data_IF_654914197477
#
_entry.id   IF_654914197477
#
_cell.length_a   1.000
_cell.length_b   1.000
_cell.length_c   1.000
_cell.angle_alpha   90.00
_cell.angle_beta   90.00
_cell.angle_gamma   90.00
#
_symmetry.space_group_name_H-M   'P 1'
#
loop_
_entity.id
_entity.type
_entity.pdbx_description
1 polymer ?
#
# COMPACT_ATOMS: atom_id res chain seq x y z
N UNK A 1 -8.95 -2.38 -11.41
CA UNK A 1 -9.04 -2.50 -10.30
C UNK A 1 -10.24 -3.39 -9.77
N UNK A 2 -11.00 -2.80 -9.51
CA UNK A 2 -12.56 -2.63 -9.25
C UNK A 2 -13.19 -3.98 -9.67
N UNK A 3 -13.75 -4.41 -10.54
CA UNK A 3 -14.03 -4.96 -11.28
C UNK A 3 -12.79 -6.98 -10.90
N UNK A 4 -11.93 -6.70 -10.98
CA UNK A 4 -10.75 -7.76 -11.31
C UNK A 4 -9.75 -8.28 -9.73
N UNK A 5 -10.39 -6.87 -9.05
CA UNK A 5 -9.90 -7.18 -7.54
C UNK A 5 -10.54 -6.85 -6.17
N UNK A 6 -11.10 -5.51 -6.31
CA UNK A 6 -11.81 -5.17 -5.17
C UNK A 6 -13.32 -5.77 -4.92
N UNK A 7 -13.84 -5.98 -6.13
CA UNK A 7 -15.35 -6.80 -5.84
C UNK A 7 -15.42 -8.22 -5.44
N UNK A 8 -14.00 -8.53 -6.47
CA UNK A 8 -13.69 -10.34 -6.14
C UNK A 8 -13.82 -11.03 -4.88
N UNK A 9 -12.62 -9.82 -4.29
CA UNK A 9 -12.03 -10.23 -2.90
C UNK A 9 -13.28 -8.88 -1.73
N UNK A 10 -14.35 -8.72 -2.01
CA UNK A 10 -15.51 -8.03 -1.45
C UNK A 10 -14.77 -6.97 -0.34
N UNK A 11 -13.59 -6.13 -1.05
CA UNK A 11 -12.84 -5.38 -0.20
C UNK A 11 -13.86 -3.96 -0.79
N UNK A 12 -14.94 -3.90 0.18
CA UNK A 12 -15.94 -2.53 -0.10
C UNK A 12 -15.74 -1.46 0.73
N UNK A 13 -14.37 -1.13 1.40
CA UNK A 13 -14.22 0.42 1.39
C UNK A 13 -12.66 0.42 0.87
N UNK A 14 -12.47 -0.13 -0.34
CA UNK A 14 -11.05 0.34 -1.44
C UNK A 14 -12.00 0.80 -2.63
N UNK A 15 -11.70 1.95 -2.78
CA UNK A 15 -11.77 2.76 -4.31
C UNK A 15 -10.94 3.58 -4.79
N UNK A 16 -10.74 4.24 -5.76
CA UNK A 16 -10.47 5.73 -6.19
C UNK A 16 -11.99 6.20 -6.30
N UNK A 17 -11.15 7.46 -5.74
CA UNK A 17 -12.24 8.99 -5.83
C UNK A 17 -13.82 8.18 -4.83
N UNK A 18 -13.44 7.97 -3.69
CA UNK A 18 -14.36 7.64 -2.70
C UNK A 18 -15.66 8.22 -2.76
N UNK A 19 -16.64 7.38 -3.19
CA UNK A 19 -18.25 8.19 -2.35
C UNK A 19 -18.13 8.99 -1.61
N UNK A 20 -19.51 9.30 -1.20
CA UNK A 20 -20.04 10.41 -0.22
C UNK A 20 -19.60 10.05 1.17
N UNK A 21 -20.11 8.69 1.35
CA UNK A 21 -20.08 7.77 2.95
C UNK A 21 -18.92 7.63 3.19
N UNK A 22 -17.92 6.98 2.37
CA UNK A 22 -16.51 6.72 2.49
C UNK A 22 -15.44 7.93 3.15
N UNK A 23 -16.21 8.76 1.79
CA UNK A 23 -15.37 10.35 2.46
C UNK A 23 -15.50 10.81 3.63
N UNK A 24 -16.69 10.23 4.84
CA UNK A 24 -16.34 10.64 5.96
C UNK A 24 -15.62 9.78 6.97
N UNK A 25 -14.88 9.06 6.64
CA UNK A 25 -14.29 7.92 7.11
C UNK A 25 -12.96 8.37 6.97
N UNK A 26 -12.42 8.58 5.68
CA UNK A 26 -11.00 8.24 5.53
C UNK A 26 -10.46 10.13 6.37
N UNK A 27 -9.55 9.24 7.11
CA UNK A 27 -8.51 10.29 7.11
C UNK A 27 -7.90 11.72 6.63
N UNK A 28 -8.01 12.70 7.15
CA UNK A 28 -7.61 14.23 6.27
C UNK A 28 -6.00 13.97 6.74
N UNK A 29 -5.84 14.68 4.95
CA UNK A 29 -4.38 14.94 4.68
C UNK A 29 -3.75 16.39 4.63
N UNK A 30 -2.89 16.79 4.19
CA UNK A 30 -2.43 17.99 3.89
C UNK A 30 -3.25 19.27 3.88
N UNK A 31 -3.48 20.42 4.95
CA UNK A 31 -4.17 21.72 4.39
C UNK A 31 -3.39 22.38 3.39
N UNK A 32 -3.95 23.04 2.48
CA UNK A 32 -3.83 23.90 1.54
C UNK A 32 -3.97 24.97 1.90
N UNK A 33 -3.40 25.42 1.13
CA UNK A 33 -2.87 27.43 0.94
C UNK A 33 -3.84 28.25 1.32
N UNK A 34 -5.32 27.84 0.69
CA UNK A 34 -6.46 28.44 1.13
C UNK A 34 -7.78 28.05 2.00
N UNK A 35 -6.50 27.18 3.13
CA UNK A 35 -7.03 26.95 4.78
C UNK A 35 -7.55 25.57 4.34
N UNK A 36 -8.37 24.66 3.17
CA UNK A 36 -8.93 24.19 3.12
C UNK A 36 -7.80 22.11 3.62
N UNK A 37 -8.73 21.89 4.18
CA UNK A 37 -8.25 20.27 4.67
C UNK A 37 -8.62 19.29 3.39
N UNK A 38 -7.67 18.40 3.04
CA UNK A 38 -7.91 17.34 1.76
C UNK A 38 -8.55 16.50 2.69
N UNK A 39 -9.57 15.75 2.18
CA UNK A 39 -10.30 14.34 2.80
C UNK A 39 -11.14 13.77 2.15
N UNK A 40 -10.89 12.74 1.57
CA UNK A 40 -11.47 11.73 0.64
C UNK A 40 -11.26 12.32 -0.81
N UNK A 41 -10.20 13.20 -0.96
CA UNK A 41 -9.48 13.94 -1.91
C UNK A 41 -7.73 13.37 -2.49
N UNK A 42 -7.63 12.88 -3.77
CA UNK A 42 -6.05 12.40 -3.66
C UNK A 42 -5.33 13.48 -2.95
N UNK A 43 -4.43 13.06 -2.28
CA UNK A 43 -3.05 13.82 -2.12
C UNK A 43 -1.92 14.36 -2.90
N UNK A 44 -1.80 13.40 -3.91
CA UNK A 44 -0.67 13.74 -4.83
C UNK A 44 -1.56 14.68 -5.70
N UNK A 45 -0.76 15.82 -5.73
CA UNK A 45 -1.64 16.86 -6.85
C UNK A 45 -1.59 16.55 -8.49
N UNK A 46 -0.73 15.20 -8.76
CA UNK A 46 -0.29 14.80 -10.53
C UNK A 46 -1.69 13.82 -10.33
N UNK A 47 -1.61 12.86 -9.42
CA UNK A 47 -3.12 12.32 -9.79
C UNK A 47 -4.17 13.06 -9.55
N UNK A 48 -4.47 13.97 -8.71
CA UNK A 48 -5.80 14.67 -8.68
C UNK A 48 -5.92 15.02 -9.55
N UNK A 49 -4.80 16.42 -10.16
CA UNK A 49 -5.42 17.19 -11.61
C UNK A 49 -5.36 16.75 -12.66
N UNK A 50 -4.11 15.85 -13.32
CA UNK A 50 -4.13 15.07 -14.36
C UNK A 50 -5.27 14.26 -14.51
N UNK A 51 -5.14 13.27 -14.00
CA UNK A 51 -5.71 11.92 -14.01
C UNK A 51 -6.87 11.63 -13.08
N UNK A 52 -7.74 12.70 -12.86
CA UNK A 52 -8.90 12.87 -12.24
C UNK A 52 -9.04 12.17 -10.88
N UNK A 53 -7.95 11.75 -10.38
CA UNK A 53 -7.86 11.14 -8.85
C UNK A 53 -8.04 9.63 -8.83
N UNK A 54 -7.56 9.21 -10.33
CA UNK A 54 -7.46 7.79 -10.78
C UNK A 54 -5.71 7.83 -11.36
N UNK A 55 -5.10 6.84 -10.78
CA UNK A 55 -3.60 6.62 -11.42
C UNK A 55 -2.80 5.55 -10.66
N UNK A 56 -2.25 5.06 -11.25
CA UNK A 56 -1.19 4.15 -11.17
C UNK A 56 -0.26 3.94 -10.08
N UNK A 57 -0.22 5.11 -9.57
CA UNK A 57 1.43 5.96 -8.61
C UNK A 57 0.25 6.04 -7.00
N UNK A 58 -0.81 6.91 -7.35
CA UNK A 58 -1.90 7.46 -5.98
C UNK A 58 -2.56 7.08 -6.17
N UNK A 59 -3.94 7.53 -5.36
CA UNK A 59 -5.20 8.39 -5.39
C UNK A 59 -5.98 6.57 -5.29
N UNK A 60 -5.25 5.57 -4.88
CA UNK A 60 -6.20 4.52 -3.85
C UNK A 60 -7.10 4.96 -2.59
N UNK A 61 -7.62 4.65 -1.94
CA UNK A 61 -8.73 4.79 -0.50
C UNK A 61 -8.91 3.36 -0.12
N UNK A 62 -8.42 3.08 0.67
CA UNK A 62 -9.01 1.61 1.90
C UNK A 62 -8.70 2.31 3.51
N UNK A 63 -9.01 0.11 3.58
CA UNK A 63 -8.60 0.44 5.57
C UNK A 63 -7.75 -0.58 5.50
N UNK A 64 -7.57 -1.31 6.73
CA UNK A 64 -6.62 -2.11 7.18
C UNK A 64 -6.98 -3.60 6.93
N UNK A 65 -8.57 -3.70 6.99
CA UNK A 65 -9.35 -4.97 6.82
C UNK A 65 -9.36 -5.56 5.32
N UNK A 66 -9.78 -4.33 4.35
CA UNK A 66 -9.14 -4.91 3.14
C UNK A 66 -8.02 -5.16 2.56
N UNK A 67 -7.33 -4.25 3.28
CA UNK A 67 -5.37 -4.76 2.26
C UNK A 67 -4.93 -5.51 3.31
N UNK A 68 -6.31 -6.13 4.41
CA UNK A 68 -5.38 -7.88 4.65
C UNK A 68 -6.12 -8.70 4.21
N UNK A 69 -7.17 -8.36 3.56
CA UNK A 69 -7.58 -9.86 2.67
C UNK A 69 -6.87 -9.52 1.46
N UNK A 70 -6.24 -8.51 0.82
CA UNK A 70 -5.72 -8.33 -0.32
C UNK A 70 -4.24 -8.93 -0.16
N UNK A 71 -3.51 -8.49 0.97
CA UNK A 71 -2.81 -9.68 1.62
C UNK A 71 -2.67 -11.02 1.48
N UNK A 72 -3.51 -11.48 2.35
CA UNK A 72 -3.83 -12.93 2.59
C UNK A 72 -3.80 -13.55 0.91
N UNK A 73 -4.75 -12.97 0.10
CA UNK A 73 -4.59 -13.17 -1.23
C UNK A 73 -3.43 -13.47 -1.86
N UNK A 74 -2.54 -12.50 -1.73
CA UNK A 74 -1.22 -13.02 -2.20
C UNK A 74 -0.04 -13.97 -1.18
N UNK A 75 -0.24 -14.17 -0.55
CA UNK A 75 0.68 -14.73 0.75
C UNK A 75 0.10 -16.01 0.12
N UNK A 76 -0.81 -16.56 -0.17
CA UNK A 76 -1.82 -17.37 -0.42
C UNK A 76 -1.61 -17.64 -2.36
N UNK A 77 -0.79 -16.95 -3.14
CA UNK A 77 -0.63 -17.55 -4.62
C UNK A 77 -1.74 -16.81 -5.14
N UNK A 78 -2.80 -15.88 -4.73
CA UNK A 78 -3.41 -15.03 -5.48
C UNK A 78 -4.66 -15.56 -5.35
N UNK A 79 -5.30 -16.17 -4.30
CA UNK A 79 -6.37 -16.44 -4.01
C UNK A 79 -6.57 -16.83 -2.58
N UNK A 80 -7.89 -16.14 -2.06
CA UNK A 80 -8.59 -15.99 -1.01
C UNK A 80 -9.90 -16.88 -0.71
N UNK A 81 -10.55 -17.75 0.07
CA UNK A 81 -11.58 -18.06 0.24
C UNK A 81 -12.58 -18.66 -1.48
N UNK A 82 -11.64 -19.04 -2.03
CA UNK A 82 -11.71 -19.95 -3.33
C UNK A 82 -12.06 -18.79 -4.54
N UNK A 83 -11.56 -17.96 -4.42
CA UNK A 83 -11.95 -16.43 -5.30
C UNK A 83 -10.30 -16.26 -5.44
N UNK A 84 -10.32 -16.24 -6.78
CA UNK A 84 -8.53 -16.07 -7.71
C UNK A 84 -8.64 -14.71 -8.34
N UNK A 85 -7.27 -13.68 -7.92
CA UNK A 85 -7.32 -12.39 -8.32
C UNK A 85 -6.14 -12.62 -9.34
N UNK A 86 -5.22 -13.38 -9.03
CA UNK A 86 -3.66 -13.90 -9.74
C UNK A 86 -3.66 -15.06 -9.72
N UNK A 87 -2.54 -15.27 -10.92
CA UNK A 87 -2.33 -17.16 -10.90
C UNK A 87 -0.98 -17.25 -9.66
N UNK A 88 -0.74 -18.09 -9.27
CA UNK A 88 1.18 -18.19 -8.41
C UNK A 88 1.61 -18.31 -9.06
N UNK A 89 2.29 -18.23 -10.29
CA UNK A 89 3.01 -18.01 -11.15
C UNK A 89 2.76 -16.45 -11.43
N UNK A 90 2.14 -15.79 -11.48
CA UNK A 90 2.04 -14.19 -11.70
C UNK A 90 2.49 -13.51 -10.30
N UNK A 91 2.50 -13.79 -8.58
CA UNK A 91 2.83 -13.49 -7.45
C UNK A 91 3.69 -14.33 -7.15
N UNK A 92 4.45 -15.00 -7.91
CA UNK A 92 5.91 -15.48 -7.67
C UNK A 92 6.51 -14.37 -8.34
N UNK A 93 5.98 -14.28 -9.98
CA UNK A 93 6.87 -12.94 -10.34
C UNK A 93 7.02 -11.71 -9.85
N UNK A 94 5.89 -11.11 -9.33
CA UNK A 94 5.78 -10.25 -8.29
C UNK A 94 6.69 -10.10 -7.45
N UNK A 95 6.92 -11.16 -6.54
CA UNK A 95 7.08 -11.29 -5.30
C UNK A 95 9.23 -11.94 -5.40
N UNK A 96 9.15 -11.99 -6.30
CA UNK A 96 10.67 -12.35 -6.58
C UNK A 96 11.50 -12.13 -7.27
N UNK A 97 13.08 -11.48 -6.71
CA UNK A 97 13.87 -10.18 -7.38
C UNK A 97 14.52 -11.34 -8.59
N UNK A 98 14.02 -10.72 -10.00
CA UNK A 98 15.10 -11.16 -10.56
C UNK A 98 16.67 -10.65 -10.41
N UNK A 99 17.51 -11.70 -11.39
CA UNK A 99 18.71 -11.39 -11.04
C UNK A 99 19.60 -9.75 -11.50
N UNK A 100 18.73 -9.65 -12.93
CA UNK A 100 18.93 -8.33 -13.78
C UNK A 100 18.40 -7.02 -12.98
N UNK A 101 17.18 -7.14 -11.93
CA UNK A 101 16.94 -6.06 -11.00
C UNK A 101 17.41 -5.98 -9.62
N UNK A 102 18.37 -6.59 -9.39
CA UNK A 102 18.77 -6.93 -8.54
C UNK A 102 19.71 -5.79 -7.67
N UNK A 103 20.36 -5.15 -8.62
CA UNK A 103 20.83 -3.63 -7.84
C UNK A 103 19.71 -2.47 -7.95
N UNK A 104 18.86 -2.58 -8.50
CA UNK A 104 17.77 -1.84 -7.87
C UNK A 104 16.97 -1.95 -6.79
N UNK A 105 17.03 -3.80 -6.18
CA UNK A 105 16.41 -4.04 -5.10
C UNK A 105 14.64 -3.94 -5.10
N UNK A 106 14.36 -3.62 -6.24
CA UNK A 106 12.40 -3.63 -6.82
C UNK A 106 12.31 -5.24 -7.72
N UNK A 107 10.54 -5.36 -7.48
CA UNK A 107 10.36 -6.42 -8.49
C UNK A 107 9.33 -5.54 -9.19
N UNK A 108 8.26 -5.89 -9.90
CA UNK A 108 7.55 -5.64 -10.27
C UNK A 108 6.33 -4.99 -9.27
N UNK A 109 6.20 -4.16 -8.76
CA UNK A 109 5.06 -3.58 -7.52
C UNK A 109 5.52 -3.65 -6.38
N UNK A 110 6.96 -4.23 -6.16
CA UNK A 110 7.08 -4.78 -4.62
C UNK A 110 8.95 -3.76 -4.37
N UNK A 111 8.79 -3.72 -3.34
CA UNK A 111 10.07 -3.21 -2.48
C UNK A 111 10.88 -4.04 -1.84
N UNK A 112 12.18 -4.53 -2.17
CA UNK A 112 12.92 -6.26 -1.34
C UNK A 112 13.90 -5.32 -0.82
N UNK A 113 14.96 -4.48 -1.20
CA UNK A 113 15.98 -4.24 -0.33
C UNK A 113 16.79 -2.44 -1.58
N UNK A 114 15.69 -1.38 -2.14
CA UNK A 114 16.06 -0.66 -2.31
C UNK A 114 16.32 0.12 -0.89
N UNK A 115 16.90 1.62 -1.51
CA UNK A 115 17.45 2.30 -0.36
C UNK A 115 15.82 3.23 0.68
N UNK A 116 14.40 2.45 0.19
CA UNK A 116 12.83 2.85 0.57
C UNK A 116 12.64 1.52 1.22
N UNK A 117 13.08 0.33 1.46
CA UNK A 117 12.73 -0.40 2.22
C UNK A 117 13.38 -0.63 3.40
N UNK A 118 13.14 0.07 4.08
CA UNK A 118 13.84 0.54 6.00
C UNK A 118 12.67 0.78 6.19
N UNK A 119 11.42 0.24 6.00
CA UNK A 119 9.96 0.22 6.36
C UNK A 119 10.31 -1.40 6.97
N UNK A 120 10.71 -2.28 6.70
CA UNK A 120 10.87 -3.55 7.48
C UNK A 120 11.50 -3.75 8.47
N UNK A 121 11.66 -3.20 9.14
CA UNK A 121 12.92 -3.31 10.74
C UNK A 121 14.24 -4.31 10.24
N UNK A 122 14.48 -4.96 11.25
CA UNK A 122 15.31 -5.64 11.29
C UNK A 122 15.17 -7.10 11.49
N UNK A 123 14.19 -7.73 11.55
CA UNK A 123 13.50 -9.24 11.73
C UNK A 123 13.22 -9.80 10.81
N UNK A 124 12.80 -9.04 9.95
CA UNK A 124 12.00 -9.96 8.64
C UNK A 124 12.99 -10.44 7.84
N UNK A 125 12.34 -11.96 6.89
CA UNK A 125 13.59 -12.25 6.26
C UNK A 125 13.96 -11.51 4.95
N UNK A 126 14.80 -12.16 4.46
CA UNK A 126 15.32 -11.85 3.24
C UNK A 126 14.17 -11.52 2.13
N UNK A 127 13.69 -12.75 2.08
CA UNK A 127 12.18 -13.07 0.99
C UNK A 127 11.06 -11.66 1.34
N UNK A 128 11.47 -11.15 2.22
CA UNK A 128 10.36 -10.09 3.01
C UNK A 128 10.38 -8.94 1.52
N UNK A 129 9.16 -8.28 1.07
CA UNK A 129 8.81 -7.68 0.03
C UNK A 129 7.65 -6.57 0.79
N UNK A 130 8.06 -5.10 0.34
CA UNK A 130 7.45 -4.37 0.92
C UNK A 130 6.92 -3.21 0.01
N UNK A 131 5.62 -2.21 0.41
CA UNK A 131 5.61 -0.86 0.02
C UNK A 131 5.16 0.04 0.93
N UNK A 132 5.80 1.58 0.28
CA UNK A 132 5.92 2.89 1.20
C UNK A 132 4.61 3.52 0.58
N UNK A 133 3.59 4.70 1.36
CA UNK A 133 2.92 5.54 0.50
C UNK A 133 3.61 6.78 1.41
N UNK A 134 3.89 7.92 0.63
CA UNK A 134 4.27 9.25 0.83
C UNK A 134 3.32 9.96 1.79
N UNK A 135 2.05 9.64 1.82
CA UNK A 135 1.14 9.92 3.36
C UNK A 135 1.72 9.39 4.60
N UNK A 136 2.07 8.22 4.22
CA UNK A 136 3.01 7.45 5.79
C UNK A 136 2.45 6.03 5.65
N UNK A 137 1.88 5.69 4.98
CA UNK A 137 1.61 3.96 4.84
C UNK A 137 1.98 2.92 4.66
N UNK A 138 2.08 1.72 4.87
CA UNK A 138 3.20 0.65 4.61
C UNK A 138 2.27 -0.76 4.47
N UNK A 139 2.85 -1.51 3.35
CA UNK A 139 2.80 -3.04 3.93
C UNK A 139 3.91 -3.43 3.92
N UNK A 140 4.06 -4.32 4.85
CA UNK A 140 5.28 -5.35 4.82
C UNK A 140 4.66 -6.52 4.67
N UNK A 141 5.16 -7.69 4.08
CA UNK A 141 4.88 -9.11 3.75
C UNK A 141 6.18 -9.74 4.10
N UNK A 142 6.22 -11.02 4.82
CA UNK A 142 7.09 -12.19 4.74
C UNK A 142 6.44 -13.38 4.32
N UNK A 143 6.82 -13.59 3.73
CA UNK A 143 6.34 -14.90 3.17
C UNK A 143 6.63 -16.63 3.85
N UNK A 144 7.65 -16.18 4.41
CA UNK A 144 8.96 -17.10 5.04
C UNK A 144 8.10 -17.61 6.44
N UNK A 145 8.35 -16.21 7.20
CA UNK A 145 7.60 -16.44 8.24
C UNK A 145 6.03 -16.23 8.68
N UNK A 146 5.38 -16.16 7.20
CA UNK A 146 3.67 -16.12 7.39
C UNK A 146 2.87 -14.78 8.02
N UNK A 147 4.15 -13.94 8.35
CA UNK A 147 3.51 -12.32 9.07
C UNK A 147 3.09 -11.41 7.80
N UNK A 148 2.17 -10.60 8.07
CA UNK A 148 2.20 -9.01 7.27
C UNK A 148 1.99 -7.66 8.11
N UNK A 149 2.51 -7.04 7.92
CA UNK A 149 2.34 -5.70 8.64
C UNK A 149 1.55 -4.30 7.67
N UNK A 150 0.56 -3.84 7.80
CA UNK A 150 0.00 -2.58 7.51
C UNK A 150 -0.32 -2.00 8.17
N UNK A 151 0.39 -0.67 8.21
CA UNK A 151 0.87 0.27 8.91
C UNK A 151 0.41 1.66 7.80
N UNK A 152 -1.21 2.33 8.66
CA UNK A 152 -1.93 3.33 7.80
C UNK A 152 -1.83 4.71 9.02
N UNK A 153 -0.17 4.89 8.87
CA UNK A 153 -0.30 6.27 9.26
C UNK A 153 -0.44 7.52 8.47
N UNK A 154 -0.12 8.61 9.24
CA UNK A 154 -0.21 9.78 8.66
C UNK A 154 0.25 11.16 8.68
N UNK A 155 1.29 10.97 7.78
CA UNK A 155 3.00 12.43 8.54
C UNK A 155 2.46 13.62 8.03
N UNK A 156 1.48 13.70 6.93
CA UNK A 156 1.05 14.62 6.06
C UNK A 156 -0.02 15.63 6.79
N UNK A 157 -0.86 15.40 7.76
CA UNK A 157 -1.74 16.24 8.48
C UNK A 157 -1.28 16.92 9.64
N UNK A 158 -1.58 18.43 9.49
CA UNK A 158 -2.14 19.22 8.78
C UNK A 158 -0.98 20.03 7.54
N UNK A 159 0.36 19.82 8.21
CA UNK A 159 1.23 19.88 6.94
C UNK A 159 2.16 19.02 6.85
N UNK A 160 2.71 18.75 5.57
CA UNK A 160 3.73 18.27 5.33
C UNK A 160 4.69 18.20 5.58
N UNK A 161 5.54 17.58 6.68
CA UNK A 161 6.51 17.75 7.07
C UNK A 161 6.91 16.32 7.74
N UNK A 162 8.04 16.09 8.29
CA UNK A 162 8.64 15.13 8.75
C UNK A 162 9.03 13.37 8.37
N UNK A 163 9.13 12.37 8.84
CA UNK A 163 9.42 11.29 8.84
C UNK A 163 8.60 9.95 9.44
N UNK A 164 8.32 9.12 8.91
CA UNK A 164 7.44 7.99 9.59
C UNK A 164 8.61 6.59 9.79
N UNK A 165 9.78 6.65 8.74
CA UNK A 165 10.57 5.75 8.50
C UNK A 165 11.08 4.64 9.83
N UNK A 166 11.38 5.62 10.96
CA UNK A 166 11.37 5.05 12.21
C UNK A 166 10.72 4.15 12.98
N UNK A 167 9.60 4.84 12.70
CA UNK A 167 8.00 4.37 13.06
C UNK A 167 7.71 2.97 12.67
N UNK A 168 7.88 2.77 11.15
CA UNK A 168 7.44 1.49 10.63
C UNK A 168 8.01 0.66 10.64
N UNK A 169 9.70 1.04 10.88
CA UNK A 169 10.75 -0.08 11.21
C UNK A 169 10.38 -0.73 13.00
N UNK A 170 9.58 -0.04 13.92
CA UNK A 170 10.05 -0.09 15.08
C UNK A 170 8.61 -0.66 15.06
N UNK A 171 7.66 -0.54 14.28
CA UNK A 171 6.16 -1.53 14.01
C UNK A 171 6.14 -2.74 13.79
N UNK A 172 7.51 -2.95 12.55
CA UNK A 172 7.42 -3.96 12.30
C UNK A 172 8.65 -4.92 13.35
N UNK A 173 9.18 -4.47 13.77
CA UNK A 173 9.97 -5.16 14.92
C UNK A 173 9.38 -5.26 16.09
N UNK A 174 8.20 -5.36 16.14
CA UNK A 174 7.10 -5.47 17.49
C UNK A 174 6.41 -6.83 17.48
#
# INVERSE_FOLDING_TARGET
>A
CKENIFDVLNMTHTDFNPGKEMKLDCAPTEKQKNGLVLKGVVHDPLARVMNGGISGNAGLFSNANDLGILVAALMNGGEINGKRILSPLTVELMTTLPESLKKFGRTPGWDMSSAYSGCKGDLFSSSTYCHTGYTGTSIVIDPENDVAVILLTNRVHPIDKGSVAKLRASVANA
#
